data_IF_527231951978
#
_entry.id   IF_527231951978
#
_cell.length_a   1.000
_cell.length_b   1.000
_cell.length_c   1.000
_cell.angle_alpha   90.00
_cell.angle_beta   90.00
_cell.angle_gamma   90.00
#
_symmetry.space_group_name_H-M   'P 1'
#
loop_
_entity.id
_entity.type
_entity.pdbx_description
1 polymer ?
#
# COMPACT_ATOMS: atom_id res chain seq x y z
N UNK A 1 -23.60 -3.23 -20.99
CA UNK A 1 -25.03 -3.48 -20.11
C UNK A 1 -24.52 -4.76 -18.91
N UNK A 2 -24.51 -2.90 -17.71
CA UNK A 2 -23.95 -3.57 -16.44
C UNK A 2 -25.47 -3.22 -15.82
N UNK A 3 -25.32 -4.10 -14.47
CA UNK A 3 -26.76 -4.15 -13.95
C UNK A 3 -25.86 -3.93 -12.47
N UNK A 4 -26.70 -2.95 -11.63
CA UNK A 4 -25.79 -2.96 -10.06
C UNK A 4 -27.71 -3.00 -9.33
N UNK A 5 -27.56 -3.52 -8.40
CA UNK A 5 -28.55 -3.31 -7.66
C UNK A 5 -28.14 -3.04 -6.13
N UNK A 6 -28.84 -2.25 -5.14
CA UNK A 6 -28.91 -2.05 -3.56
C UNK A 6 -30.89 -2.80 -3.34
N UNK A 7 -30.07 -3.55 -2.52
CA UNK A 7 -30.99 -4.43 -1.38
C UNK A 7 -31.10 -3.95 0.08
N UNK A 8 -32.21 -3.68 0.53
CA UNK A 8 -32.45 -3.56 2.29
C UNK A 8 -33.56 -4.20 2.85
N UNK A 9 -33.37 -5.00 3.91
CA UNK A 9 -34.60 -5.31 4.21
C UNK A 9 -35.85 -4.06 5.25
N UNK A 10 -34.54 -2.96 5.52
CA UNK A 10 -35.02 -1.41 6.20
C UNK A 10 -36.70 -1.13 4.95
N UNK A 11 -37.53 -1.57 6.51
CA UNK A 11 -38.82 -0.53 5.66
C UNK A 11 -39.11 0.73 4.92
N UNK A 12 -37.41 1.77 5.84
CA UNK A 12 -37.50 3.49 5.02
C UNK A 12 -36.68 3.02 3.91
N UNK A 13 -36.06 2.20 3.55
CA UNK A 13 -35.27 2.00 2.60
C UNK A 13 -35.67 3.10 1.35
N UNK A 14 -36.93 3.15 1.05
CA UNK A 14 -37.32 4.66 0.00
C UNK A 14 -36.37 6.08 -0.05
N UNK A 15 -36.93 5.86 1.14
CA UNK A 15 -36.42 7.41 2.09
C UNK A 15 -35.09 7.81 2.19
N UNK A 16 -34.86 6.34 2.76
CA UNK A 16 -33.47 6.30 2.98
C UNK A 16 -32.03 6.80 2.01
N UNK A 17 -33.11 6.37 0.45
CA UNK A 17 -31.96 6.39 -0.78
C UNK A 17 -32.83 7.57 -1.84
N UNK A 18 -33.39 8.08 -1.14
CA UNK A 18 -34.78 9.49 -1.39
C UNK A 18 -35.11 8.93 -2.81
N UNK A 19 -35.41 7.93 -3.39
CA UNK A 19 -36.63 7.32 -4.40
C UNK A 19 -37.36 6.85 -4.16
N UNK A 20 -38.60 7.68 -5.55
CA UNK A 20 -39.93 7.39 -4.70
C UNK A 20 -41.07 5.86 -5.84
N UNK A 21 -40.99 4.55 -5.12
CA UNK A 21 -41.12 3.62 -5.73
C UNK A 21 -42.44 4.04 -6.53
N UNK A 22 -43.27 5.06 -6.51
CA UNK A 22 -44.22 5.45 -7.45
C UNK A 22 -43.50 6.33 -8.64
N UNK A 23 -42.54 6.89 -8.64
CA UNK A 23 -42.30 7.66 -9.97
C UNK A 23 -41.47 6.73 -11.09
N UNK A 24 -41.68 5.39 -11.27
CA UNK A 24 -41.05 5.06 -12.46
C UNK A 24 -40.02 4.66 -12.70
N UNK A 25 -39.45 4.76 -13.69
CA UNK A 25 -37.83 4.55 -14.24
C UNK A 25 -37.55 6.16 -14.23
N UNK A 26 -36.37 6.18 -13.55
CA UNK A 26 -35.52 7.19 -13.52
C UNK A 26 -34.17 7.01 -14.38
N UNK A 27 -33.88 8.36 -15.62
CA UNK A 27 -32.82 8.33 -16.04
C UNK A 27 -32.05 9.28 -15.98
N UNK A 28 -30.80 8.76 -16.21
CA UNK A 28 -29.52 9.53 -15.89
C UNK A 28 -28.43 9.46 -17.08
N UNK A 29 -27.88 10.78 -17.40
CA UNK A 29 -26.70 10.57 -18.34
C UNK A 29 -25.06 10.54 -17.43
N UNK A 30 -24.89 9.13 -17.90
CA UNK A 30 -23.49 8.93 -17.28
C UNK A 30 -22.56 8.86 -18.25
N UNK A 31 -21.67 9.99 -18.38
CA UNK A 31 -20.54 9.96 -19.50
C UNK A 31 -20.98 10.08 -20.28
N UNK A 32 -21.09 8.87 -21.71
CA UNK A 32 -21.28 9.12 -22.86
C UNK A 32 -22.75 8.23 -23.10
N UNK A 33 -23.20 7.21 -22.29
CA UNK A 33 -24.48 6.50 -22.04
C UNK A 33 -25.70 7.18 -20.96
N UNK A 34 -26.57 6.63 -21.04
CA UNK A 34 -27.57 6.73 -20.23
C UNK A 34 -27.95 5.38 -19.32
N UNK A 35 -28.24 6.20 -18.35
CA UNK A 35 -27.96 4.86 -16.90
C UNK A 35 -29.90 5.14 -16.36
N UNK A 36 -30.35 3.75 -16.01
CA UNK A 36 -31.75 3.22 -15.66
C UNK A 36 -32.23 3.15 -14.34
N UNK A 37 -32.34 4.00 -13.83
CA UNK A 37 -32.39 3.69 -12.36
C UNK A 37 -34.24 3.43 -11.56
N UNK A 38 -34.49 2.36 -11.49
CA UNK A 38 -36.02 1.69 -11.30
C UNK A 38 -36.10 1.11 -9.54
N UNK A 39 -37.22 0.63 -9.10
CA UNK A 39 -37.63 -0.52 -7.87
C UNK A 39 -38.52 -1.35 -8.64
N UNK A 40 -37.72 -2.39 -7.64
CA UNK A 40 -38.05 -4.33 -8.54
C UNK A 40 -38.88 -4.42 -6.64
N UNK A 41 -40.26 -4.28 -6.46
CA UNK A 41 -40.66 -4.83 -4.96
C UNK A 41 -40.53 -3.33 -4.24
N UNK A 42 -40.49 -3.21 -2.87
CA UNK A 42 -40.20 -2.54 -2.19
C UNK A 42 -39.02 -2.05 -1.45
N UNK A 43 -37.74 -3.07 -1.28
CA UNK A 43 -36.82 -3.86 -0.60
C UNK A 43 -35.27 -3.50 -2.19
N UNK A 44 -35.48 -3.31 -3.24
CA UNK A 44 -34.21 -3.33 -4.64
C UNK A 44 -34.59 -2.17 -5.58
N UNK A 45 -32.92 -1.49 -5.12
CA UNK A 45 -33.47 -0.53 -6.00
C UNK A 45 -32.59 -1.01 -7.53
N UNK A 46 -33.11 -0.64 -8.70
CA UNK A 46 -31.58 -1.20 -9.53
C UNK A 46 -31.45 -0.27 -10.92
N UNK A 47 -30.19 -0.39 -10.97
CA UNK A 47 -29.31 0.39 -11.84
C UNK A 47 -28.62 -0.21 -12.96
N UNK A 48 -29.29 -0.30 -14.19
CA UNK A 48 -28.84 -0.09 -15.45
C UNK A 48 -28.05 0.86 -16.08
N UNK A 49 -26.79 0.38 -16.84
CA UNK A 49 -26.15 1.51 -17.67
C UNK A 49 -25.94 0.52 -19.24
N UNK A 50 -26.90 1.40 -20.12
CA UNK A 50 -26.50 1.29 -21.56
C UNK A 50 -25.85 2.57 -22.08
N UNK A 51 -24.24 1.95 -22.33
CA UNK A 51 -23.42 2.76 -22.85
C UNK A 51 -24.33 2.92 -24.62
N UNK A 52 -23.25 4.41 -24.79
CA UNK A 52 -23.61 4.90 -26.06
C UNK A 52 -23.38 3.84 -27.39
N UNK A 53 -23.91 3.85 -28.15
CA UNK A 53 -23.75 2.74 -29.47
C UNK A 53 -22.35 3.03 -30.17
N UNK A 54 -22.03 4.09 -30.36
CA UNK A 54 -21.04 4.39 -31.39
C UNK A 54 -19.64 5.19 -30.22
N UNK A 55 -19.94 5.72 -28.84
CA UNK A 55 -18.80 5.99 -28.65
C UNK A 55 -18.92 4.99 -27.13
N UNK A 56 -17.22 5.85 -26.56
CA UNK A 56 -16.56 4.97 -25.21
C UNK A 56 -16.79 5.53 -24.13
N UNK A 57 -17.44 5.04 -22.97
CA UNK A 57 -17.44 5.76 -21.64
C UNK A 57 -16.30 5.63 -21.16
N UNK A 58 -15.83 4.53 -21.22
CA UNK A 58 -14.81 4.07 -20.14
C UNK A 58 -13.64 3.48 -20.80
N UNK A 59 -12.59 5.01 -21.20
CA UNK A 59 -11.61 4.41 -22.29
C UNK A 59 -10.60 3.73 -21.31
N UNK A 60 -9.63 2.38 -21.64
CA UNK A 60 -8.45 2.00 -21.32
C UNK A 60 -7.49 2.56 -21.16
N UNK A 61 -7.66 3.44 -22.63
CA UNK A 61 -6.37 4.42 -23.12
C UNK A 61 -7.10 5.58 -22.98
N UNK A 62 -6.46 6.79 -22.25
CA UNK A 62 -6.19 8.27 -22.76
C UNK A 62 -6.78 8.51 -23.84
N UNK A 63 -6.50 8.46 -24.97
CA UNK A 63 -6.39 8.59 -26.52
C UNK A 63 -7.19 7.80 -27.02
N UNK A 64 -7.52 6.87 -26.21
CA UNK A 64 -8.83 5.25 -27.57
C UNK A 64 -10.29 6.65 -28.04
N UNK A 65 -10.33 6.62 -29.13
CA UNK A 65 -11.41 7.20 -29.78
C UNK A 65 -12.48 6.08 -30.54
N UNK A 66 -11.56 4.88 -31.15
CA UNK A 66 -12.78 3.80 -31.63
C UNK A 66 -12.02 2.61 -30.68
N UNK A 67 -12.89 1.02 -30.27
CA UNK A 67 -12.58 -0.08 -29.96
C UNK A 67 -13.77 -1.26 -30.14
N UNK A 68 -13.96 -1.78 -31.41
CA UNK A 68 -15.08 -2.48 -31.50
C UNK A 68 -15.33 -3.60 -30.13
N UNK A 69 -14.52 -3.66 -29.41
CA UNK A 69 -14.53 -4.93 -28.51
C UNK A 69 -13.79 -4.40 -27.11
N UNK A 70 -14.47 -3.51 -26.87
CA UNK A 70 -13.81 -2.51 -25.53
C UNK A 70 -15.10 -2.61 -24.39
N UNK A 71 -14.73 -4.14 -23.72
CA UNK A 71 -15.74 -4.53 -22.69
C UNK A 71 -15.61 -3.70 -21.03
N UNK A 72 -14.99 -3.06 -20.93
CA UNK A 72 -15.26 -1.96 -20.14
C UNK A 72 -16.36 -1.60 -19.48
N UNK A 73 -17.28 -1.31 -20.78
CA UNK A 73 -18.61 -0.77 -21.37
C UNK A 73 -19.99 -1.93 -20.70
N UNK A 74 -18.70 -2.89 -19.86
CA UNK A 74 -20.05 -3.88 -19.08
C UNK A 74 -19.32 -4.32 -17.63
N UNK A 75 -18.02 -3.80 -17.50
CA UNK A 75 -17.47 -4.62 -16.34
C UNK A 75 -16.52 -3.62 -15.78
N UNK A 76 -16.51 -2.48 -16.29
CA UNK A 76 -15.59 -0.86 -15.36
C UNK A 76 -15.96 -1.26 -13.71
N UNK A 77 -14.78 -1.19 -13.01
CA UNK A 77 -15.35 -0.64 -11.82
C UNK A 77 -15.30 0.73 -11.41
N UNK A 78 -15.53 1.77 -12.13
CA UNK A 78 -15.83 3.26 -12.43
C UNK A 78 -17.25 3.54 -12.78
N UNK A 79 -17.90 2.17 -13.21
CA UNK A 79 -19.59 2.53 -12.96
C UNK A 79 -20.14 2.37 -12.26
N UNK A 80 -20.02 1.41 -10.90
CA UNK A 80 -20.34 1.66 -9.77
C UNK A 80 -20.00 2.82 -9.31
N UNK A 81 -18.59 3.69 -8.98
CA UNK A 81 -18.56 4.82 -9.03
C UNK A 81 -19.56 5.92 -9.28
N UNK A 82 -19.84 6.17 -10.70
CA UNK A 82 -20.65 6.52 -11.32
C UNK A 82 -22.02 6.72 -11.02
N UNK A 83 -22.45 4.96 -10.76
CA UNK A 83 -23.81 5.00 -10.69
C UNK A 83 -24.12 5.44 -8.98
N UNK A 84 -23.40 5.24 -8.11
CA UNK A 84 -23.76 5.68 -6.28
C UNK A 84 -23.38 7.68 -6.79
N UNK A 85 -22.51 7.92 -7.54
CA UNK A 85 -22.28 9.62 -7.34
C UNK A 85 -24.58 10.05 -7.94
N UNK A 86 -24.58 9.41 -9.14
CA UNK A 86 -25.64 9.89 -9.67
C UNK A 86 -27.19 9.44 -9.29
N UNK A 87 -27.25 8.33 -8.79
CA UNK A 87 -28.63 7.72 -8.12
C UNK A 87 -28.42 7.91 -6.70
N UNK A 88 -27.70 7.32 -5.84
CA UNK A 88 -27.43 7.33 -4.62
C UNK A 88 -26.23 8.74 -4.20
N UNK A 89 -26.34 10.09 -4.41
CA UNK A 89 -25.29 11.21 -4.21
C UNK A 89 -25.77 11.65 -2.73
N UNK A 90 -27.46 11.52 -2.32
CA UNK A 90 -27.47 12.33 -1.14
C UNK A 90 -27.17 11.17 -0.06
N UNK A 91 -27.54 9.65 -0.18
CA UNK A 91 -27.33 8.54 0.88
C UNK A 91 -25.65 9.02 1.07
N UNK A 92 -25.02 8.54 -0.35
CA UNK A 92 -23.53 8.54 -0.11
C UNK A 92 -22.71 9.87 0.64
N UNK A 93 -23.20 11.35 0.65
CA UNK A 93 -22.94 12.33 1.32
C UNK A 93 -23.50 12.59 2.89
N UNK A 94 -24.66 11.83 3.40
CA UNK A 94 -25.45 12.24 4.21
C UNK A 94 -26.13 10.84 4.98
N UNK A 95 -25.88 10.15 6.18
CA UNK A 95 -26.61 9.97 6.81
C UNK A 95 -27.97 9.98 7.03
N UNK A 96 -29.15 9.35 6.74
CA UNK A 96 -30.61 9.14 6.99
C UNK A 96 -30.84 8.85 8.03
N UNK A 97 -31.50 10.10 9.16
CA UNK A 97 -31.76 9.77 10.62
C UNK A 97 -32.50 7.89 10.73
N UNK A 98 -33.25 7.92 9.41
CA UNK A 98 -33.88 6.18 9.56
C UNK A 98 -32.86 5.37 9.08
N UNK A 99 -31.32 5.76 8.70
CA UNK A 99 -30.11 4.77 8.18
C UNK A 99 -29.76 4.43 9.15
N UNK A 100 -30.47 2.76 10.10
CA UNK A 100 -29.82 2.68 11.57
C UNK A 100 -29.33 0.84 11.18
N UNK A 101 -27.97 0.83 11.81
CA UNK A 101 -27.76 -0.76 11.50
C UNK A 101 -28.39 -1.78 12.08
N UNK A 102 -28.65 -2.67 11.64
CA UNK A 102 -29.21 -4.05 12.11
C UNK A 102 -29.90 -4.38 10.90
N UNK A 103 -30.24 -4.04 9.86
CA UNK A 103 -30.67 -4.36 8.92
C UNK A 103 -29.84 -5.26 7.90
N UNK A 104 -30.33 -5.93 7.11
CA UNK A 104 -29.86 -6.76 5.82
C UNK A 104 -29.50 -5.92 4.78
N UNK A 105 -28.25 -5.96 4.19
CA UNK A 105 -28.07 -4.70 3.21
C UNK A 105 -27.12 -5.15 2.35
N UNK A 106 -27.88 -4.85 0.68
CA UNK A 106 -26.33 -5.59 0.20
C UNK A 106 -26.34 -4.44 -1.44
N UNK A 107 -25.35 -4.39 -1.26
CA UNK A 107 -24.54 -4.11 -3.11
C UNK A 107 -24.02 -5.08 -3.48
N UNK A 108 -24.81 -5.28 -5.04
CA UNK A 108 -24.75 -6.36 -6.04
C UNK A 108 -24.40 -5.60 -7.52
N UNK A 109 -23.46 -6.37 -8.42
CA UNK A 109 -22.80 -5.89 -9.55
C UNK A 109 -22.35 -6.89 -10.19
N UNK A 110 -23.53 -7.01 -11.23
CA UNK A 110 -23.16 -8.30 -12.01
C UNK A 110 -22.45 -8.44 -12.84
N UNK A 111 -21.60 -7.65 -12.70
CA UNK A 111 -20.03 -7.95 -13.90
C UNK A 111 -19.30 -6.68 -13.54
N UNK A 112 -18.01 -6.88 -12.96
CA UNK A 112 -17.13 -6.48 -12.50
C UNK A 112 -15.99 -6.96 -12.83
N UNK A 113 -14.73 -6.32 -13.44
CA UNK A 113 -13.42 -6.45 -14.05
C UNK A 113 -12.35 -6.09 -12.32
N UNK A 114 -12.13 -7.27 -12.05
CA UNK A 114 -11.00 -7.60 -11.02
C UNK A 114 -10.11 -8.18 -11.09
N UNK A 115 -8.62 -6.83 -11.15
CA UNK A 115 -7.24 -7.66 -11.97
C UNK A 115 -7.06 -9.00 -11.37
N UNK A 116 -7.16 -8.49 -9.91
CA UNK A 116 -6.04 -9.60 -8.51
C UNK A 116 -7.62 -9.62 -7.29
N UNK A 117 -7.79 -11.27 -7.85
CA UNK A 117 -9.25 -11.60 -6.77
C UNK A 117 -8.48 -11.10 -5.34
N UNK A 118 -7.09 -12.01 -4.91
CA UNK A 118 -6.48 -11.48 -3.68
C UNK A 118 -7.35 -10.14 -2.58
N UNK A 119 -7.23 -9.07 -3.59
CA UNK A 119 -7.51 -7.79 -2.87
C UNK A 119 -9.06 -8.52 -1.90
N UNK A 120 -9.39 -9.02 -3.08
CA UNK A 120 -11.06 -9.38 -2.28
C UNK A 120 -10.93 -10.12 -0.96
N UNK A 121 -9.92 -11.10 -0.71
CA UNK A 121 -9.61 -11.17 0.63
C UNK A 121 -9.01 -10.88 1.62
N UNK A 122 -8.35 -9.86 1.15
CA UNK A 122 -7.42 -8.58 2.12
C UNK A 122 -8.93 -7.63 2.46
N UNK A 123 -9.99 -7.29 1.90
CA UNK A 123 -10.78 -6.59 2.38
C UNK A 123 -12.16 -7.41 3.32
N UNK A 124 -11.99 -8.44 2.82
CA UNK A 124 -12.80 -9.20 4.00
C UNK A 124 -12.00 -9.88 5.29
N UNK A 125 -10.67 -9.74 5.36
CA UNK A 125 -10.05 -9.84 6.43
C UNK A 125 -10.01 -8.91 7.49
N UNK A 126 -9.48 -7.88 6.75
CA UNK A 126 -9.77 -6.08 7.21
C UNK A 126 -11.13 -5.48 8.04
N UNK A 127 -12.00 -6.11 7.20
CA UNK A 127 -13.69 -5.71 7.50
C UNK A 127 -14.67 -6.66 8.11
N UNK A 128 -14.81 -6.61 9.17
CA UNK A 128 -15.48 -7.71 9.91
C UNK A 128 -16.94 -7.33 9.80
N UNK A 129 -17.98 -5.60 9.31
CA UNK A 129 -18.99 -5.61 8.99
C UNK A 129 -18.94 -5.61 7.79
N UNK A 130 -18.44 -5.94 6.90
CA UNK A 130 -18.79 -6.16 5.54
C UNK A 130 -18.46 -7.03 4.82
N UNK A 131 -18.90 -8.05 4.07
CA UNK A 131 -18.75 -9.21 3.34
C UNK A 131 -18.98 -9.29 1.85
N UNK A 132 -18.03 -9.11 1.29
CA UNK A 132 -17.66 -9.60 0.06
C UNK A 132 -17.66 -10.81 -0.85
N UNK A 133 -19.08 -11.27 -1.74
CA UNK A 133 -19.06 -12.45 -2.26
C UNK A 133 -18.49 -12.17 -3.74
N UNK A 134 -17.93 -12.81 -4.60
CA UNK A 134 -17.46 -12.75 -5.89
C UNK A 134 -17.35 -14.25 -6.46
N UNK A 135 -18.07 -14.23 -7.80
CA UNK A 135 -18.41 -15.78 -8.61
C UNK A 135 -17.85 -15.02 -9.80
N UNK A 136 -16.59 -16.32 -10.61
CA UNK A 136 -16.55 -15.55 -11.73
C UNK A 136 -17.03 -15.77 -13.18
N UNK A 137 -17.51 -14.82 -14.06
CA UNK A 137 -18.48 -15.48 -14.70
C UNK A 137 -17.31 -15.85 -16.00
N UNK A 138 -16.07 -15.62 -16.36
CA UNK A 138 -15.28 -15.40 -17.86
C UNK A 138 -14.07 -14.93 -17.12
N UNK A 139 -12.92 -15.20 -17.61
CA UNK A 139 -11.20 -14.05 -17.63
C UNK A 139 -11.58 -13.73 -15.90
N UNK A 140 -11.40 -12.14 -16.25
CA UNK A 140 -10.97 -11.49 -14.63
C UNK A 140 -12.73 -10.53 -14.61
N UNK A 141 -13.50 -11.22 -15.17
CA UNK A 141 -14.83 -10.18 -14.85
C UNK A 141 -15.83 -11.52 -13.73
N UNK A 142 -16.31 -10.75 -12.74
CA UNK A 142 -16.67 -11.37 -11.40
C UNK A 142 -18.54 -10.48 -11.60
N UNK A 143 -19.18 -11.40 -11.18
CA UNK A 143 -20.41 -11.28 -10.57
C UNK A 143 -19.97 -10.89 -8.53
N UNK A 144 -20.16 -9.70 -8.34
CA UNK A 144 -19.97 -9.10 -7.00
C UNK A 144 -20.84 -8.82 -5.99
N UNK A 145 -21.14 -9.51 -4.84
CA UNK A 145 -21.98 -8.74 -3.83
C UNK A 145 -21.39 -8.63 -2.66
N UNK A 146 -21.92 -6.95 -2.46
CA UNK A 146 -21.59 -7.28 -0.60
C UNK A 146 -22.07 -6.72 0.07
N UNK A 147 -22.26 -7.51 1.10
CA UNK A 147 -23.73 -7.81 2.71
C UNK A 147 -23.27 -7.15 3.52
N UNK A 148 -24.07 -6.38 4.22
CA UNK A 148 -23.69 -6.03 5.51
C UNK A 148 -24.99 -5.57 6.64
N UNK A 149 -24.70 -5.75 7.82
CA UNK A 149 -26.08 -5.50 8.76
C UNK A 149 -25.31 -4.08 8.96
N UNK A 150 -24.63 -3.04 8.35
CA UNK A 150 -24.46 -1.92 9.11
C UNK A 150 -25.22 -1.03 8.27
N UNK A 151 -25.68 0.29 8.20
CA UNK A 151 -26.49 1.53 7.40
C UNK A 151 -25.84 1.61 5.78
N UNK A 152 -27.11 1.60 5.37
CA UNK A 152 -26.79 1.76 3.87
C UNK A 152 -26.05 2.91 3.59
N UNK A 153 -26.15 4.03 4.48
CA UNK A 153 -24.84 4.90 4.27
C UNK A 153 -23.64 4.32 4.57
N UNK A 154 -22.88 3.52 5.48
CA UNK A 154 -22.21 3.05 5.50
C UNK A 154 -21.47 1.60 4.07
N UNK A 155 -22.69 1.15 3.40
CA UNK A 155 -22.82 0.31 2.74
C UNK A 155 -22.10 0.53 0.94
N UNK A 156 -23.06 1.90 1.24
CA UNK A 156 -22.32 2.64 0.06
C UNK A 156 -21.03 3.27 0.06
N UNK A 157 -20.98 4.00 0.99
CA UNK A 157 -19.60 4.05 1.35
C UNK A 157 -17.96 3.27 1.30
N UNK A 158 -18.36 1.93 2.04
CA UNK A 158 -17.36 0.76 1.90
C UNK A 158 -17.49 0.42 0.05
N UNK A 159 -18.52 0.74 -0.57
CA UNK A 159 -18.44 0.08 -2.04
C UNK A 159 -18.10 0.79 -2.50
N UNK A 160 -18.04 2.60 -2.50
CA UNK A 160 -17.00 3.34 -3.08
C UNK A 160 -15.42 3.64 -3.07
N UNK A 161 -15.34 2.99 -1.69
CA UNK A 161 -13.52 2.43 -1.92
C UNK A 161 -13.07 1.81 -2.13
N UNK A 162 -13.99 -0.20 -1.87
CA UNK A 162 -13.90 -0.84 -2.55
C UNK A 162 -13.83 -0.75 -4.36
N UNK A 163 -14.56 -0.19 -4.73
CA UNK A 163 -14.53 0.19 -6.19
C UNK A 163 -13.60 0.91 -7.15
N UNK A 164 -13.17 2.29 -6.42
CA UNK A 164 -12.02 2.73 -6.64
C UNK A 164 -10.63 1.99 -6.18
N UNK A 165 -10.78 1.81 -5.56
CA UNK A 165 -9.32 1.04 -5.03
C UNK A 165 -9.09 -0.08 -6.17
N UNK A 166 -10.49 -1.14 -6.63
CA UNK A 166 -10.19 -2.52 -8.35
C UNK A 166 -10.15 -1.18 -9.36
N UNK A 167 -10.64 0.10 -9.44
CA UNK A 167 -10.30 0.93 -10.50
C UNK A 167 -8.86 1.28 -10.68
N UNK A 168 -8.09 1.76 -9.59
CA UNK A 168 -7.39 2.05 -9.54
C UNK A 168 -6.00 0.92 -9.97
N UNK A 169 -6.39 -0.49 -9.35
CA UNK A 169 -5.45 -1.80 -9.69
C UNK A 169 -5.55 -1.67 -11.19
N UNK A 170 -6.40 -1.76 -12.03
CA UNK A 170 -7.28 -1.85 -13.53
C UNK A 170 -6.46 -1.41 -14.38
N UNK A 171 -7.07 -1.33 -15.35
CA UNK A 171 -6.09 -0.95 -16.81
C UNK A 171 -6.51 1.09 -17.31
N UNK A 172 -7.63 1.36 -16.52
CA UNK A 172 -8.69 2.70 -16.60
C UNK A 172 -7.84 3.35 -16.09
N UNK A 173 -7.39 4.90 -16.50
CA UNK A 173 -7.17 6.27 -16.33
C UNK A 173 -8.09 6.43 -15.41
N UNK A 174 -7.15 6.83 -13.86
CA UNK A 174 -7.96 7.65 -13.15
C UNK A 174 -6.97 9.05 -12.78
N UNK A 175 -7.32 10.17 -13.21
CA UNK A 175 -6.82 11.58 -12.78
C UNK A 175 -7.46 11.62 -11.00
N UNK A 176 -5.95 11.67 -10.52
CA UNK A 176 -5.96 12.40 -9.58
C UNK A 176 -6.48 13.96 -8.88
N UNK A 177 -7.30 14.03 -8.20
CA UNK A 177 -7.57 15.41 -7.97
C UNK A 177 -7.66 15.51 -6.81
N UNK A 178 -7.37 16.88 -5.79
CA UNK A 178 -7.51 17.02 -4.72
C UNK A 178 -9.17 16.77 -4.18
N UNK A 179 -10.37 17.18 -4.90
CA UNK A 179 -11.81 16.55 -4.72
C UNK A 179 -11.84 15.46 -4.76
N UNK A 180 -11.12 14.13 -5.42
CA UNK A 180 -10.99 13.12 -5.59
C UNK A 180 -10.41 12.38 -4.45
N UNK A 181 -9.70 12.87 -3.63
CA UNK A 181 -8.49 12.98 -2.39
C UNK A 181 -9.75 12.89 -1.09
N UNK A 182 -10.32 14.25 -1.23
CA UNK A 182 -11.44 14.25 -0.33
C UNK A 182 -12.17 13.41 -0.03
N UNK A 183 -12.92 13.16 -1.19
CA UNK A 183 -13.94 12.13 -1.00
C UNK A 183 -13.81 10.95 -0.53
N UNK A 184 -12.72 10.61 -0.62
CA UNK A 184 -12.28 9.02 -0.53
C UNK A 184 -12.25 8.90 1.00
N UNK A 185 -11.34 10.18 1.47
CA UNK A 185 -10.92 10.44 2.76
C UNK A 185 -12.14 10.37 3.73
N UNK A 186 -13.20 11.16 3.30
CA UNK A 186 -14.36 11.00 3.68
C UNK A 186 -14.67 9.70 3.91
N UNK A 187 -14.68 8.93 2.86
CA UNK A 187 -15.53 7.84 2.79
C UNK A 187 -14.88 6.90 3.89
N UNK A 188 -13.32 6.63 4.20
CA UNK A 188 -12.75 5.49 4.68
C UNK A 188 -13.06 6.06 6.07
N UNK A 189 -13.21 7.44 6.67
CA UNK A 189 -13.31 8.09 7.86
C UNK A 189 -14.48 7.02 8.35
N UNK A 190 -15.63 7.38 6.77
CA UNK A 190 -16.88 7.29 7.42
C UNK A 190 -17.38 5.73 7.81
N UNK A 191 -16.54 4.88 7.12
CA UNK A 191 -16.39 2.90 6.95
C UNK A 191 -15.26 2.93 8.11
N UNK A 192 -14.31 3.89 8.76
CA UNK A 192 -13.05 3.36 9.87
C UNK A 192 -12.30 2.47 9.37
N UNK A 193 -12.28 3.14 8.23
CA UNK A 193 -11.07 2.10 7.70
C UNK A 193 -9.95 1.70 8.26
N UNK A 194 -9.25 0.69 8.18
CA UNK A 194 -8.46 -0.11 9.11
C UNK A 194 -6.82 0.08 8.47
N UNK A 195 -5.71 0.80 9.01
CA UNK A 195 -4.75 0.95 8.31
C UNK A 195 -3.92 0.37 7.04
N UNK A 196 -4.61 -0.81 7.15
CA UNK A 196 -3.88 -1.25 5.41
C UNK A 196 -4.46 -0.75 3.96
N UNK A 197 -5.26 -0.14 4.38
CA UNK A 197 -6.93 0.35 3.49
C UNK A 197 -6.14 1.62 3.06
N UNK A 198 -5.84 2.25 4.29
CA UNK A 198 -5.55 3.62 4.57
C UNK A 198 -4.12 3.40 4.03
N UNK A 199 -3.23 2.79 4.15
CA UNK A 199 -2.04 2.49 3.35
C UNK A 199 -1.57 2.41 1.95
N UNK A 200 -2.82 1.74 1.43
CA UNK A 200 -3.09 0.92 0.07
C UNK A 200 -3.54 2.23 -0.83
N UNK A 201 -4.31 3.56 0.04
CA UNK A 201 -4.41 4.47 -0.72
C UNK A 201 -3.29 5.38 -0.34
N UNK A 202 -2.50 5.56 0.55
CA UNK A 202 -1.56 6.78 0.94
C UNK A 202 -0.31 5.97 -0.64
N UNK A 203 0.05 4.76 -0.70
CA UNK A 203 0.47 4.27 -1.57
C UNK A 203 0.35 4.16 -3.37
N UNK A 204 -0.58 4.27 -3.70
CA UNK A 204 -1.21 4.47 -5.05
C UNK A 204 -1.82 5.73 -5.36
N UNK A 205 -2.78 6.57 -4.39
CA UNK A 205 -3.15 7.89 -4.78
C UNK A 205 -2.69 9.25 -4.62
N UNK A 206 -1.83 8.80 -3.05
CA UNK A 206 -0.78 10.40 -2.58
C UNK A 206 0.60 10.00 -2.55
N UNK A 207 0.73 9.76 -4.01
CA UNK A 207 2.30 9.62 -4.69
C UNK A 207 3.32 11.00 -4.82
N UNK A 208 2.94 11.70 -4.96
CA UNK A 208 3.25 13.32 -4.65
C UNK A 208 3.34 13.83 -2.87
N UNK A 209 4.58 14.01 -2.82
CA UNK A 209 5.14 14.73 -1.44
C UNK A 209 4.08 15.45 -0.19
N UNK A 210 4.07 16.52 -1.62
CA UNK A 210 3.03 17.43 -0.87
C UNK A 210 1.50 17.38 -0.77
N UNK A 211 1.21 16.63 -1.57
CA UNK A 211 -0.02 16.10 -1.89
C UNK A 211 -0.61 15.33 -0.55
N UNK A 212 0.51 14.31 -0.04
CA UNK A 212 0.69 13.72 0.68
C UNK A 212 0.59 14.35 2.64
N UNK A 213 1.61 15.13 2.41
CA UNK A 213 1.18 15.83 3.62
C UNK A 213 0.06 16.98 3.67
N UNK A 214 -0.40 17.27 2.88
CA UNK A 214 -1.59 18.19 2.70
C UNK A 214 -2.75 17.34 3.65
N UNK A 215 -2.88 15.78 3.10
CA UNK A 215 -4.27 15.04 2.85
C UNK A 215 -3.50 14.33 4.41
N UNK A 216 -2.72 14.00 4.77
CA UNK A 216 -1.88 13.06 5.97
C UNK A 216 -2.68 12.55 7.46
N UNK A 217 -3.24 14.43 8.15
CA UNK A 217 -3.65 14.36 9.23
C UNK A 217 -5.17 13.39 8.90
N UNK A 218 -5.71 13.82 7.80
CA UNK A 218 -7.31 13.25 7.42
C UNK A 218 -7.27 11.57 7.47
N UNK A 219 -5.98 11.25 6.22
CA UNK A 219 -5.84 9.99 6.26
C UNK A 219 -5.52 9.14 7.47
N UNK A 220 -4.96 9.85 8.77
CA UNK A 220 -4.91 9.08 10.06
C UNK A 220 -5.69 9.04 10.85
N UNK A 221 -6.94 9.35 10.12
CA UNK A 221 -7.86 9.65 11.03
C UNK A 221 -8.78 8.16 11.33
N UNK A 222 -8.67 7.76 12.49
CA UNK A 222 -9.86 6.43 12.70
C UNK A 222 -9.90 6.25 14.00
N UNK A 223 -10.69 5.52 14.52
CA UNK A 223 -11.25 5.36 16.12
C UNK A 223 -10.13 4.29 16.81
N UNK A 224 -10.17 3.59 15.70
CA UNK A 224 -9.25 1.83 16.15
C UNK A 224 -8.08 2.31 16.68
N UNK A 225 -6.89 2.94 16.36
CA UNK A 225 -5.51 3.35 16.68
C UNK A 225 -4.79 4.76 16.32
N UNK A 226 -3.96 5.05 16.48
CA UNK A 226 -3.13 5.87 16.03
C UNK A 226 -1.89 5.96 15.10
N UNK A 227 -2.14 6.40 14.25
CA UNK A 227 -1.45 6.02 12.87
C UNK A 227 -0.80 7.55 12.55
N UNK A 228 0.82 7.10 12.39
CA UNK A 228 1.65 8.12 11.20
C UNK A 228 1.87 7.35 10.34
N UNK A 229 1.52 8.23 9.47
CA UNK A 229 2.12 7.43 7.77
C UNK A 229 3.74 8.74 7.83
N UNK A 230 4.43 7.69 6.69
CA UNK A 230 5.85 8.35 6.33
C UNK A 230 5.36 8.27 4.45
N UNK A 231 5.77 9.56 3.99
CA UNK A 231 5.87 9.58 2.65
C UNK A 231 6.87 8.54 2.32
N UNK A 232 6.33 7.83 1.06
CA UNK A 232 6.95 6.91 0.22
C UNK A 232 6.73 5.43 0.80
N UNK A 233 7.21 4.55 0.09
CA UNK A 233 7.12 3.03 0.88
C UNK A 233 8.37 2.80 1.74
N UNK A 234 8.24 1.76 2.16
CA UNK A 234 8.59 1.06 3.59
C UNK A 234 10.62 1.43 3.42
N UNK A 235 10.56 0.85 1.92
CA UNK A 235 12.03 1.11 1.95
C UNK A 235 12.65 2.48 1.61
N UNK A 236 11.94 3.23 0.52
CA UNK A 236 12.12 5.08 0.63
C UNK A 236 12.22 5.38 1.92
N UNK A 237 11.44 4.83 2.99
CA UNK A 237 11.35 5.89 4.24
C UNK A 237 12.10 5.21 5.02
N UNK A 238 13.11 3.95 5.35
CA UNK A 238 13.70 3.82 5.73
C UNK A 238 15.56 4.23 5.10
N UNK A 239 15.39 4.18 3.52
CA UNK A 239 15.96 5.01 3.06
C UNK A 239 16.46 6.55 3.59
N UNK A 240 15.12 7.09 3.63
CA UNK A 240 15.30 8.65 3.82
C UNK A 240 15.60 8.60 4.99
N UNK A 241 15.30 7.79 6.37
CA UNK A 241 16.06 7.22 7.37
C UNK A 241 17.18 7.80 7.84
N UNK A 242 18.09 6.66 7.05
CA UNK A 242 19.23 6.48 7.26
C UNK A 242 20.47 7.64 6.62
N UNK A 243 19.82 8.34 5.62
CA UNK A 243 19.85 9.41 4.56
C UNK A 243 20.32 10.48 5.65
N UNK A 244 19.18 10.73 6.98
CA UNK A 244 19.57 11.90 7.55
C UNK A 244 20.92 11.32 8.86
N UNK A 245 20.92 10.01 8.61
CA UNK A 245 21.75 9.49 10.26
C UNK A 245 23.16 9.73 9.64
N UNK A 246 23.64 9.68 8.77
CA UNK A 246 24.98 9.94 8.24
C UNK A 246 25.49 11.03 7.78
N UNK A 247 26.49 11.48 7.87
CA UNK A 247 27.36 12.88 7.41
C UNK A 247 27.65 12.62 5.89
N UNK A 248 28.13 11.32 5.61
CA UNK A 248 28.87 11.02 4.00
C UNK A 248 30.08 12.26 4.05
N UNK A 249 30.80 12.10 5.23
CA UNK A 249 32.20 12.73 5.28
C UNK A 249 33.08 11.27 5.36
N UNK A 250 32.93 10.44 5.35
CA UNK A 250 33.82 8.75 5.03
C UNK A 250 33.25 8.03 4.19
N UNK A 251 34.14 6.88 3.63
CA UNK A 251 33.12 5.68 3.14
C UNK A 251 32.21 4.91 3.82
N UNK A 252 31.65 4.65 2.78
CA UNK A 252 30.12 3.79 3.07
C UNK A 252 30.68 2.45 2.92
N UNK A 253 30.18 1.66 3.93
CA UNK A 253 30.21 -0.26 3.56
C UNK A 253 28.97 -0.56 3.47
N UNK A 254 28.18 -1.03 2.69
CA UNK A 254 26.83 -1.39 2.63
C UNK A 254 27.03 -3.25 2.19
N UNK A 255 26.46 -3.78 3.40
CA UNK A 255 26.30 -4.66 2.79
C UNK A 255 24.99 -5.33 2.66
N UNK A 256 24.84 -6.21 1.36
CA UNK A 256 23.62 -6.39 0.89
C UNK A 256 23.11 -5.41 0.30
N UNK A 257 23.92 -4.94 -0.94
CA UNK A 257 23.49 -3.66 -1.63
C UNK A 257 22.07 -3.70 -2.47
N UNK A 258 22.10 -4.96 -3.06
CA UNK A 258 20.58 -5.75 -3.92
C UNK A 258 21.19 -4.67 -5.19
N UNK A 259 20.51 -4.20 -5.79
CA UNK A 259 20.08 -3.29 -7.23
C UNK A 259 20.73 -1.93 -7.23
N UNK A 260 21.58 -1.70 -5.87
CA UNK A 260 22.13 -0.19 -5.94
C UNK A 260 21.02 0.56 -5.03
N UNK A 261 20.23 0.14 -4.20
CA UNK A 261 18.63 1.34 -4.03
C UNK A 261 19.55 2.34 -3.13
N UNK A 262 20.62 2.21 -2.37
CA UNK A 262 21.34 2.98 -1.79
C UNK A 262 23.03 3.53 -2.07
N UNK A 263 23.69 2.60 -2.75
CA UNK A 263 24.71 2.63 -2.99
C UNK A 263 24.88 3.62 -4.22
N UNK A 264 23.70 3.75 -5.84
CA UNK A 264 23.33 4.88 -6.55
C UNK A 264 23.78 6.02 -6.03
N UNK A 265 23.01 6.49 -5.09
CA UNK A 265 22.52 7.78 -4.42
C UNK A 265 23.07 8.00 -3.64
N UNK A 266 23.54 7.39 -2.99
CA UNK A 266 24.45 7.79 -1.86
C UNK A 266 25.93 7.55 -2.38
N UNK A 267 26.63 7.39 -3.12
CA UNK A 267 27.74 7.02 -3.63
C UNK A 267 28.11 8.74 -4.35
N UNK A 268 27.09 9.54 -5.31
CA UNK A 268 27.09 10.87 -5.73
C UNK A 268 26.68 12.06 -4.46
N UNK A 269 26.87 11.46 -3.26
CA UNK A 269 27.01 12.22 -1.81
C UNK A 269 28.24 12.61 -1.47
N UNK A 270 29.08 11.41 -1.45
CA UNK A 270 30.09 11.27 -1.34
C UNK A 270 31.31 11.87 -2.11
N UNK A 271 32.15 12.60 -1.72
CA UNK A 271 33.17 13.63 -2.49
C UNK A 271 34.37 13.08 -2.63
N UNK A 272 35.11 13.00 -1.56
CA UNK A 272 36.45 12.57 -0.81
C UNK A 272 37.02 11.16 -0.44
N UNK A 273 35.40 10.41 -0.71
CA UNK A 273 35.54 8.90 -0.27
C UNK A 273 34.97 7.56 -0.73
N UNK A 274 34.69 6.59 -0.69
CA UNK A 274 34.53 5.79 -1.53
C UNK A 274 32.73 5.03 -0.99
N UNK A 275 32.32 4.50 -1.67
CA UNK A 275 31.01 3.84 -1.44
C UNK A 275 31.71 2.39 -2.40
N UNK A 276 31.60 1.21 -0.47
CA UNK A 276 31.80 0.00 -0.88
C UNK A 276 30.47 -0.51 -0.75
N UNK A 277 29.75 -1.56 -2.01
CA UNK A 277 29.07 -1.98 -1.75
C UNK A 277 29.03 -3.91 -2.28
N UNK A 278 28.79 -4.63 -1.21
CA UNK A 278 29.12 -5.91 -1.13
C UNK A 278 27.85 -6.54 -1.36
N UNK A 279 27.35 -7.52 -2.10
CA UNK A 279 26.37 -8.55 -2.61
C UNK A 279 26.79 -10.27 -2.85
N UNK A 280 26.15 -10.72 -2.26
CA UNK A 280 26.58 -12.29 -2.63
C UNK A 280 25.49 -12.77 -4.00
N UNK A 281 24.84 -11.63 -4.39
CA UNK A 281 24.60 -11.92 -6.16
C UNK A 281 25.41 -11.56 -7.21
N UNK A 282 25.96 -11.84 -8.02
CA UNK A 282 27.01 -11.74 -8.53
C UNK A 282 26.26 -11.10 -9.41
N UNK A 283 25.14 -11.30 -10.09
CA UNK A 283 24.24 -10.50 -10.81
C UNK A 283 23.66 -9.03 -10.43
N UNK A 284 23.01 -8.86 -9.51
CA UNK A 284 23.23 -7.46 -9.33
C UNK A 284 24.18 -6.78 -8.84
N UNK A 285 25.43 -7.19 -8.58
CA UNK A 285 26.63 -6.55 -8.55
C UNK A 285 27.03 -5.96 -10.47
N UNK A 286 26.87 -6.80 -10.82
CA UNK A 286 27.08 -6.40 -12.07
C UNK A 286 25.78 -5.29 -13.22
N UNK A 287 24.63 -5.40 -12.45
CA UNK A 287 23.91 -4.53 -12.79
C UNK A 287 24.29 -3.19 -12.05
N UNK A 288 24.73 -3.23 -10.83
CA UNK A 288 25.46 -1.98 -10.07
C UNK A 288 26.59 -1.71 -11.03
N UNK A 289 27.39 -2.42 -11.37
CA UNK A 289 27.99 -1.73 -12.18
C UNK A 289 28.36 -1.03 -13.18
N UNK A 290 26.94 -1.65 -14.25
CA UNK A 290 26.60 -1.11 -15.12
C UNK A 290 25.77 -0.07 -14.97
N UNK A 291 25.03 0.36 -13.95
CA UNK A 291 24.13 1.26 -13.60
C UNK A 291 25.11 3.03 -13.27
N UNK A 292 26.18 2.36 -12.20
CA UNK A 292 26.91 3.23 -12.20
C UNK A 292 27.55 3.38 -13.49
N UNK A 293 28.51 2.71 -13.94
CA UNK A 293 28.97 3.44 -15.48
C UNK A 293 28.70 4.59 -16.13
N UNK A 294 27.23 4.27 -16.26
CA UNK A 294 26.06 4.81 -17.00
C UNK A 294 25.63 5.81 -16.37
N UNK A 295 25.81 6.48 -15.28
CA UNK A 295 25.65 7.64 -14.50
C UNK A 295 27.29 8.43 -14.16
N UNK A 296 28.59 7.83 -14.70
CA UNK A 296 29.98 8.06 -14.59
C UNK A 296 29.98 8.35 -12.58
N UNK A 297 29.63 7.28 -12.14
CA UNK A 297 29.71 7.22 -10.65
C UNK A 297 31.10 6.23 -10.51
N UNK A 298 32.18 7.06 -10.25
CA UNK A 298 34.04 6.55 -10.53
C UNK A 298 34.00 5.84 -8.73
N UNK A 299 33.44 6.50 -7.62
CA UNK A 299 33.50 6.54 -6.60
C UNK A 299 33.31 4.96 -5.57
N UNK A 300 32.14 4.44 -6.54
CA UNK A 300 31.40 3.04 -6.26
C UNK A 300 31.86 1.54 -6.47
N UNK A 301 32.83 1.22 -5.39
CA UNK A 301 33.37 0.30 -5.52
C UNK A 301 32.49 -1.02 -5.08
N UNK A 302 32.20 -2.38 -6.00
CA UNK A 302 31.54 -3.61 -5.75
C UNK A 302 32.63 -4.84 -5.35
N UNK A 303 32.09 -5.40 -4.37
CA UNK A 303 32.54 -6.62 -3.50
C UNK A 303 31.58 -7.97 -3.52
N UNK A 304 32.10 -9.17 -4.19
CA UNK A 304 31.01 -10.74 -4.01
C UNK A 304 31.21 -11.09 -2.99
N UNK A 305 31.72 -10.26 -1.62
CA UNK A 305 31.65 -10.77 -0.34
C UNK A 305 32.32 -9.72 0.32
N UNK A 306 32.02 -10.04 1.51
CA UNK A 306 32.61 -9.38 2.73
C UNK A 306 34.15 -9.82 3.12
N UNK A 307 34.42 -11.00 3.10
CA UNK A 307 35.78 -11.58 2.74
C UNK A 307 36.82 -10.62 1.79
N UNK A 308 35.94 -10.72 0.56
CA UNK A 308 36.98 -10.17 -0.78
C UNK A 308 37.45 -8.70 -0.44
N UNK A 309 36.09 -8.14 0.23
CA UNK A 309 36.37 -6.73 0.93
C UNK A 309 37.45 -6.42 1.87
N UNK A 310 37.20 -7.42 2.95
CA UNK A 310 38.30 -7.62 4.06
C UNK A 310 39.77 -7.41 3.24
N UNK A 311 40.02 -8.39 2.50
CA UNK A 311 41.49 -8.38 1.89
C UNK A 311 42.14 -7.38 1.48
N UNK A 312 40.92 -6.70 1.22
CA UNK A 312 41.26 -5.11 0.62
C UNK A 312 41.51 -3.83 1.29
N UNK A 313 41.06 -4.05 2.16
CA UNK A 313 40.88 -3.06 3.45
C UNK A 313 41.60 -2.78 4.23
N UNK A 314 41.83 -1.36 4.27
CA UNK A 314 43.23 -0.90 4.74
C UNK A 314 43.27 -0.43 5.95
N UNK A 315 41.90 -0.60 6.77
CA UNK A 315 42.20 0.06 8.73
C UNK A 315 41.24 1.50 8.42
N UNK A 316 40.59 2.05 7.32
CA UNK A 316 39.96 3.30 7.21
C UNK A 316 38.36 2.93 7.96
N UNK A 317 38.09 4.57 8.54
CA UNK A 317 36.93 4.41 9.82
C UNK A 317 35.76 4.70 7.99
N UNK A 318 35.15 3.78 8.38
CA UNK A 318 33.70 3.89 7.59
C UNK A 318 32.08 4.13 8.47
N UNK A 319 31.32 4.62 7.82
CA UNK A 319 29.84 3.96 8.01
C UNK A 319 29.58 2.84 7.29
N UNK A 320 29.24 1.94 8.22
CA UNK A 320 28.13 0.49 7.65
C UNK A 320 26.47 0.39 7.56
N UNK A 321 25.89 0.64 6.57
CA UNK A 321 24.85 -0.21 6.27
C UNK A 321 24.67 -1.86 5.96
N UNK A 322 23.82 -2.07 7.04
CA UNK A 322 23.25 -3.61 6.60
C UNK A 322 21.59 -3.47 6.82
N UNK A 323 20.74 -3.54 5.62
CA UNK A 323 19.48 -3.30 5.66
C UNK A 323 18.74 -4.31 4.99
N UNK A 324 18.14 -4.85 5.52
CA UNK A 324 17.12 -5.87 5.49
C UNK A 324 18.28 -7.26 4.83
N UNK A 325 18.77 -8.01 5.48
CA UNK A 325 20.02 -8.83 5.32
C UNK A 325 19.57 -9.78 5.88
N UNK A 326 19.88 -10.03 7.30
CA UNK A 326 20.09 -10.90 8.56
C UNK A 326 18.64 -11.81 8.37
N UNK A 327 17.48 -11.42 8.42
CA UNK A 327 15.99 -11.79 8.19
C UNK A 327 16.49 -13.27 6.58
N UNK A 328 17.33 -12.69 5.81
CA UNK A 328 17.35 -14.23 4.81
C UNK A 328 18.28 -15.15 5.04
N UNK A 329 19.20 -15.18 6.31
CA UNK A 329 19.88 -16.46 6.91
C UNK A 329 19.72 -16.90 8.33
N UNK A 330 20.01 -17.74 8.47
CA UNK A 330 19.45 -18.13 9.80
C UNK A 330 20.00 -17.58 10.78
N UNK A 331 19.72 -17.32 11.90
CA UNK A 331 20.16 -16.59 13.28
C UNK A 331 21.75 -17.00 13.53
N UNK A 332 22.11 -17.85 13.43
CA UNK A 332 23.68 -17.88 14.02
C UNK A 332 24.36 -17.46 12.57
N UNK A 333 23.87 -17.73 11.04
CA UNK A 333 24.69 -16.88 10.27
C UNK A 333 24.87 -15.40 10.21
N UNK A 334 23.39 -14.97 10.59
CA UNK A 334 23.49 -13.46 11.11
C UNK A 334 24.24 -12.64 11.93
N UNK A 335 24.19 -13.80 12.78
CA UNK A 335 25.28 -13.63 14.17
C UNK A 335 26.95 -13.11 14.10
N UNK A 336 27.23 -14.61 12.65
CA UNK A 336 27.90 -14.36 12.48
C UNK A 336 28.95 -13.13 11.47
N UNK A 337 27.89 -12.55 10.81
CA UNK A 337 27.96 -11.97 9.59
C UNK A 337 28.29 -10.23 10.64
N UNK A 338 27.43 -10.15 11.18
CA UNK A 338 27.65 -8.73 12.15
C UNK A 338 28.44 -8.57 13.23
N UNK A 339 29.12 -10.06 13.69
CA UNK A 339 30.06 -10.10 14.19
C UNK A 339 31.68 -10.02 13.68
N UNK A 340 31.65 -10.46 12.22
CA UNK A 340 33.09 -10.23 11.49
C UNK A 340 33.10 -9.18 10.85
N UNK A 341 32.01 -7.92 11.10
CA UNK A 341 31.99 -6.82 10.21
C UNK A 341 32.81 -5.46 11.77
N UNK A 342 32.01 -6.04 13.22
CA UNK A 342 32.51 -5.77 14.77
C UNK A 342 33.77 -5.64 14.89
N UNK A 343 34.41 -6.98 14.38
CA UNK A 343 35.60 -7.16 14.50
C UNK A 343 36.90 -6.53 13.87
N UNK A 344 36.72 -7.11 12.72
CA UNK A 344 37.47 -6.60 11.70
C UNK A 344 37.24 -5.37 10.64
N UNK A 345 36.07 -4.34 10.75
CA UNK A 345 35.74 -3.22 10.55
C UNK A 345 36.03 -2.13 11.29
N UNK A 346 36.80 -0.78 11.26
CA UNK A 346 36.89 0.30 12.19
C UNK A 346 35.08 1.09 11.46
N UNK A 347 34.63 1.15 12.30
CA UNK A 347 32.88 2.26 12.22
C UNK A 347 33.10 3.37 12.72
N UNK A 348 32.73 4.02 12.08
CA UNK A 348 31.97 5.32 13.35
C UNK A 348 30.60 5.23 14.18
N UNK A 349 29.80 4.89 12.47
CA UNK A 349 28.10 4.14 12.76
C UNK A 349 28.11 2.93 11.83
N UNK A 350 27.42 2.12 12.45
CA UNK A 350 26.71 0.70 11.73
C UNK A 350 25.38 0.72 12.03
N UNK A 351 24.77 0.29 11.11
CA UNK A 351 23.29 0.65 10.74
C UNK A 351 22.85 -0.49 10.38
N UNK A 352 22.02 -1.51 11.69
CA UNK A 352 21.31 -2.82 10.82
C UNK A 352 19.94 -2.69 10.95
N UNK A 353 19.06 -2.66 9.91
CA UNK A 353 17.87 -2.78 10.04
C UNK A 353 17.01 -4.07 9.75
N UNK A 354 15.94 -4.32 10.52
CA UNK A 354 15.14 -5.56 9.96
C UNK A 354 13.77 -5.52 9.94
N UNK A 355 12.70 -6.00 9.72
CA UNK A 355 11.58 -5.95 9.79
C UNK A 355 10.88 -6.49 10.82
N UNK A 356 10.06 -5.21 11.43
CA UNK A 356 9.40 -5.59 13.25
C UNK A 356 7.90 -6.72 13.06
N UNK A 357 7.92 -7.91 13.43
CA UNK A 357 7.17 -8.90 13.52
C UNK A 357 6.02 -7.88 14.18
N UNK A 358 5.83 -7.34 15.10
CA UNK A 358 4.84 -6.56 15.73
C UNK A 358 3.83 -5.99 14.68
N UNK A 359 4.36 -5.27 14.09
CA UNK A 359 3.65 -4.75 13.10
C UNK A 359 3.15 -5.65 11.67
N UNK A 360 3.33 -6.81 11.82
CA UNK A 360 2.15 -7.44 10.75
C UNK A 360 0.69 -8.04 10.93
N UNK A 361 0.66 -7.75 12.47
CA UNK A 361 -0.98 -7.82 12.22
C UNK A 361 -1.89 -6.76 11.66
N UNK A 362 -1.45 -5.35 11.54
CA UNK A 362 -1.69 -4.28 10.76
C UNK A 362 -1.46 -4.54 9.06
N UNK A 363 -1.02 -5.70 8.66
CA UNK A 363 -1.46 -6.18 7.71
C UNK A 363 -2.21 -7.25 7.01
N UNK A 364 -2.73 -7.67 8.49
CA UNK A 364 -3.12 -9.50 8.52
C UNK A 364 -2.83 -10.00 7.80
N UNK A 365 -1.32 -10.41 8.23
CA UNK A 365 -0.20 -11.29 8.28
C UNK A 365 -0.51 -12.18 8.81
N UNK A 366 -0.63 -13.46 8.88
CA UNK A 366 -0.17 -14.70 9.72
C UNK A 366 0.94 -15.03 10.08
N UNK A 367 1.66 -15.08 8.79
CA UNK A 367 3.15 -15.13 8.65
C UNK A 367 4.16 -14.46 8.35
N UNK A 368 5.26 -14.49 7.88
CA UNK A 368 6.43 -13.31 7.79
C UNK A 368 6.18 -12.77 6.62
N UNK A 369 6.51 -11.21 6.47
CA UNK A 369 6.04 -10.30 5.49
C UNK A 369 6.56 -10.56 4.25
N UNK A 370 7.90 -11.23 3.75
CA UNK A 370 8.12 -11.94 2.59
C UNK A 370 8.66 -13.77 3.07
N UNK A 371 8.18 -14.63 2.06
CA UNK A 371 8.01 -15.79 1.59
C UNK A 371 9.88 -16.36 1.98
N UNK A 372 10.84 -15.36 2.28
CA UNK A 372 11.93 -16.06 1.61
C UNK A 372 12.45 -15.51 3.00
N UNK A 373 11.95 -15.01 3.97
CA UNK A 373 12.63 -14.64 5.33
C UNK A 373 12.60 -15.46 5.91
N UNK A 374 13.57 -16.24 6.87
CA UNK A 374 14.40 -17.01 7.61
C UNK A 374 13.34 -16.90 9.14
N UNK A 375 12.85 -15.82 9.52
CA UNK A 375 12.84 -15.19 10.90
C UNK A 375 12.36 -14.08 10.69
N UNK A 376 12.12 -13.39 11.39
CA UNK A 376 11.21 -11.61 12.10
C UNK A 376 10.61 -11.94 13.29
N UNK A 377 11.75 -11.20 13.89
CA UNK A 377 11.78 -10.71 15.57
C UNK A 377 10.59 -9.79 16.01
N UNK A 378 10.23 -9.27 16.96
CA UNK A 378 9.29 -8.88 17.39
C UNK A 378 10.26 -7.78 18.29
N UNK A 379 10.15 -6.79 18.75
CA UNK A 379 10.90 -6.16 19.40
C UNK A 379 11.74 -6.41 20.36
N UNK A 380 11.42 -7.00 21.26
CA UNK A 380 11.88 -7.19 22.60
C UNK A 380 13.02 -8.42 22.01
N UNK A 381 12.43 -9.48 21.41
CA UNK A 381 13.32 -10.60 20.67
C UNK A 381 14.97 -9.68 19.99
N UNK A 382 14.38 -8.79 19.24
CA UNK A 382 15.59 -8.17 18.30
C UNK A 382 16.25 -7.25 19.34
N UNK A 383 15.82 -6.74 20.37
CA UNK A 383 16.60 -5.84 21.37
C UNK A 383 17.79 -6.73 22.77
N UNK A 384 16.78 -7.71 22.73
CA UNK A 384 17.72 -8.68 23.12
C UNK A 384 19.18 -9.59 22.75
N UNK A 385 18.45 -9.87 21.46
CA UNK A 385 19.35 -10.17 20.64
C UNK A 385 20.44 -9.50 20.01
N UNK A 386 20.06 -8.16 19.89
CA UNK A 386 21.31 -7.14 19.53
C UNK A 386 22.15 -7.22 21.30
N UNK A 387 22.03 -6.91 21.95
CA UNK A 387 22.34 -6.61 23.29
C UNK A 387 23.09 -7.46 23.48
N UNK A 388 22.91 -9.19 23.75
CA UNK A 388 23.31 -10.32 23.84
C UNK A 388 24.63 -10.49 23.09
N UNK A 389 24.87 -9.42 21.44
CA UNK A 389 25.74 -10.16 20.63
C UNK A 389 26.89 -9.20 20.92
N UNK A 390 26.37 -7.79 21.68
CA UNK A 390 27.53 -6.97 21.85
C UNK A 390 27.97 -6.70 23.54
N UNK A 391 27.32 -7.41 23.94
CA UNK A 391 27.55 -7.56 25.75
C UNK A 391 28.81 -6.92 26.56
N UNK A 392 29.93 -7.65 25.55
CA UNK A 392 31.01 -7.80 25.74
C UNK A 392 31.77 -7.00 25.43
N UNK A 393 31.51 -5.64 24.41
CA UNK A 393 32.03 -4.35 23.58
C UNK A 393 31.65 -3.58 24.16
N UNK A 394 32.47 -2.81 24.03
CA UNK A 394 32.28 -1.14 24.61
C UNK A 394 31.18 0.20 23.02
N UNK A 395 30.75 -0.60 22.88
CA UNK A 395 29.76 0.16 21.55
C UNK A 395 28.50 0.41 22.01
N UNK A 396 28.32 1.49 22.14
CA UNK A 396 26.90 2.05 22.45
C UNK A 396 25.99 1.77 21.26
N UNK A 397 24.99 1.18 21.70
CA UNK A 397 23.70 0.78 21.26
C UNK A 397 22.63 1.57 21.07
N UNK A 398 21.96 2.16 19.84
CA UNK A 398 20.84 3.01 20.21
C UNK A 398 19.60 2.20 18.93
N UNK A 399 18.60 2.07 19.25
CA UNK A 399 17.54 1.39 18.71
C UNK A 399 17.19 2.39 18.45
N UNK A 400 16.36 2.03 16.81
CA UNK A 400 15.77 2.59 15.75
C UNK A 400 14.26 2.20 15.36
N UNK A 401 12.86 3.24 15.08
CA UNK A 401 11.99 3.37 15.10
C UNK A 401 11.65 4.12 13.43
N UNK A 402 11.77 2.86 12.43
CA UNK A 402 11.91 3.45 10.82
C UNK A 402 10.06 3.15 10.63
N UNK A 403 9.74 4.07 9.71
CA UNK A 403 8.71 4.33 8.77
C UNK A 403 7.43 4.58 9.63
N UNK A 404 5.77 4.13 8.65
CA UNK A 404 4.85 4.13 9.22
C UNK A 404 4.62 3.20 10.60
N UNK A 405 4.25 4.22 11.17
CA UNK A 405 3.50 3.42 12.50
C UNK A 405 2.23 3.17 13.30
N UNK A 406 1.77 2.09 14.17
CA UNK A 406 0.27 2.24 14.41
C UNK A 406 0.94 1.84 15.78
N UNK A 407 -0.40 2.33 16.75
CA UNK A 407 0.13 2.51 18.03
C UNK A 407 1.51 2.58 18.30
N UNK A 408 2.20 3.24 18.15
CA UNK A 408 3.80 3.40 18.32
C UNK A 408 4.94 2.40 18.08
N UNK A 409 4.18 1.05 17.38
CA UNK A 409 5.06 0.07 16.42
C UNK A 409 5.38 0.22 15.32
N UNK A 410 6.21 0.60 14.82
CA UNK A 410 6.94 1.04 13.40
C UNK A 410 7.46 -0.85 12.77
N UNK A 411 6.79 -0.01 11.38
CA UNK A 411 7.16 -1.05 10.37
C UNK A 411 8.41 -1.71 10.51
N UNK A 412 9.43 -1.08 10.64
CA UNK A 412 10.92 -1.24 10.42
C UNK A 412 11.22 -0.97 11.65
N UNK A 413 12.30 -2.71 12.26
CA UNK A 413 13.37 -1.96 13.30
C UNK A 413 14.58 -1.79 12.97
N UNK A 414 15.40 -0.98 13.47
CA UNK A 414 17.07 -1.50 13.74
C UNK A 414 17.56 -0.60 14.93
N UNK A 415 19.26 -0.69 14.59
CA UNK A 415 19.70 -0.32 16.25
C UNK A 415 21.16 0.79 15.04
N UNK A 416 21.50 1.33 15.53
CA UNK A 416 22.57 2.06 15.46
C UNK A 416 23.81 1.93 16.54
N UNK A 417 24.73 1.52 16.21
CA UNK A 417 25.46 1.25 16.62
C UNK A 417 27.31 2.41 16.69
N UNK A 418 27.65 2.78 17.69
CA UNK A 418 28.75 3.70 17.72
C UNK A 418 29.35 3.23 18.87
N UNK A 419 30.67 3.99 18.57
CA UNK A 419 32.00 3.61 19.25
C UNK A 419 32.11 4.49 20.55
#
# INVERSE_FOLDING_TARGET
>A
MAIIQIKSSNPDFSFIIKKNPASGMQLRSIRKGIAYGWYHGTDTYNIYFKDADTDISYKQHRDETFEYLNVSRYNTPLLPLNAIAEFLSATFKNKNEKDKDGYENSFFVNMIHIKYPRYIDFFNKHFTDFHIEIEQHTHKSYKMTIKSNRSIYKLVNFANVLFLFLAMLGKEYLGVSDSLVEKYLKSMNIIDAPYYIRYLFARNVLINKEIFYKFKKELEQTDKYAINFVFGNTAIQRKQFIEKGISFDKSILDIGCGEGFYALPFSGKIEDNFYYAIDINEELIREVDIKAKKRNIENLITFPSLHTYLESYSGEVVDVLLTEVIEHMDVPEAELLVKSVYENVKFDKFIITTPNYDFNQYYALNEFRHSDHKWEMNKNEFEKWIHDMFKETNYTLQFLNIGDSVDGVYTTQGVLITT
#
